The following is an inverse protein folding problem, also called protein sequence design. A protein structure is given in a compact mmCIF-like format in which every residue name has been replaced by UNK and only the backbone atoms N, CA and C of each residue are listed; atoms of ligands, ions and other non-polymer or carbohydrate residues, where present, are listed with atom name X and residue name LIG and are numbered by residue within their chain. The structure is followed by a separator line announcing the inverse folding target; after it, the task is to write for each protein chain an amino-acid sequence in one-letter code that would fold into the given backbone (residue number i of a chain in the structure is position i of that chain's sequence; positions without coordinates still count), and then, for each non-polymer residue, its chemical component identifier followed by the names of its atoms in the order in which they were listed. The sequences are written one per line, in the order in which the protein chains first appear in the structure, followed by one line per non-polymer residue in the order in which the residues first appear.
data_IF_934172321917
#
_entry.id   IF_934172321917
#
_cell.length_a   1.000
_cell.length_b   1.000
_cell.length_c   1.000
_cell.angle_alpha   90.00
_cell.angle_beta   90.00
_cell.angle_gamma   90.00
#
_symmetry.space_group_name_H-M   'P 1'
#
loop_
_entity.id
_entity.type
_entity.pdbx_description
1 polymer ?
#
# COMPACT_ATOMS: atom_id res chain seq x y z
N UNK A 1 2.37 12.28 -5.77
CA UNK A 1 3.52 11.90 -5.19
C UNK A 1 4.71 11.17 -5.69
N UNK A 2 6.45 11.71 -5.17
CA UNK A 2 7.85 11.52 -5.59
C UNK A 2 7.24 9.86 -5.92
N UNK A 3 8.19 9.87 -6.98
CA UNK A 3 8.05 8.36 -7.78
C UNK A 3 7.02 7.88 -8.74
N UNK A 4 5.94 8.71 -8.52
CA UNK A 4 4.35 8.66 -9.43
C UNK A 4 4.15 8.79 -10.45
N UNK A 5 3.81 8.13 -11.47
CA UNK A 5 4.16 8.98 -12.52
C UNK A 5 4.47 9.96 -13.30
N UNK A 6 4.00 10.77 -13.11
CA UNK A 6 4.17 12.22 -13.89
C UNK A 6 5.11 12.80 -12.89
N UNK A 7 5.35 12.38 -11.65
CA UNK A 7 6.22 13.27 -10.52
C UNK A 7 7.58 12.38 -10.64
N UNK A 8 8.72 13.57 -10.42
CA UNK A 8 10.38 12.79 -10.43
C UNK A 8 10.52 11.70 -10.04
N UNK A 9 11.25 10.94 -10.74
CA UNK A 9 11.88 9.38 -10.49
C UNK A 9 13.20 9.38 -10.18
N UNK A 10 13.54 9.92 -8.56
CA UNK A 10 15.05 9.96 -8.52
C UNK A 10 15.58 8.31 -8.35
N UNK A 11 16.57 8.11 -8.53
CA UNK A 11 17.41 7.04 -7.55
C UNK A 11 17.70 6.56 -6.50
N UNK A 12 17.45 7.78 -5.51
CA UNK A 12 18.02 7.92 -4.47
C UNK A 12 16.69 6.68 -3.45
N UNK A 13 17.48 5.99 -3.13
CA UNK A 13 16.60 4.48 -1.91
C UNK A 13 16.48 5.30 -0.71
N UNK A 14 17.37 6.08 -0.42
CA UNK A 14 16.65 7.10 0.96
C UNK A 14 15.53 7.77 1.36
N UNK A 15 15.54 7.97 0.17
CA UNK A 15 14.01 8.78 0.04
C UNK A 15 12.68 8.56 0.19
N UNK A 16 12.97 7.24 0.33
CA UNK A 16 11.62 5.93 0.03
C UNK A 16 11.14 5.71 2.27
N UNK A 17 10.49 6.56 2.47
CA UNK A 17 10.24 6.52 3.81
C UNK A 17 8.82 7.18 3.80
N UNK A 18 8.35 6.53 5.08
CA UNK A 18 7.13 6.93 5.45
C UNK A 18 6.80 8.43 6.12
N UNK A 19 7.91 8.34 6.93
CA UNK A 19 8.01 10.03 6.94
C UNK A 19 8.18 11.18 6.18
N UNK A 20 8.91 10.39 5.02
CA UNK A 20 9.48 11.57 3.67
C UNK A 20 7.64 11.75 3.08
N UNK A 21 7.25 10.78 2.52
CA UNK A 21 6.00 10.63 2.42
C UNK A 21 4.50 11.41 3.38
N UNK A 22 4.32 11.64 4.34
CA UNK A 22 4.07 12.28 5.20
C UNK A 22 3.79 13.51 5.24
N UNK A 23 5.39 14.28 5.28
CA UNK A 23 5.72 15.54 4.51
C UNK A 23 5.40 15.76 3.49
N UNK A 24 5.31 15.04 2.64
CA UNK A 24 4.87 15.72 0.95
C UNK A 24 3.54 15.77 1.14
N UNK A 25 2.38 14.91 1.53
CA UNK A 25 1.03 15.68 2.38
C UNK A 25 0.90 16.47 2.62
N UNK A 26 1.68 17.15 3.62
CA UNK A 26 2.06 18.69 4.35
C UNK A 26 2.57 19.23 3.54
N UNK A 27 3.31 19.71 2.37
CA UNK A 27 3.94 20.16 1.28
C UNK A 27 2.41 20.30 0.50
N UNK A 28 1.56 19.52 0.18
CA UNK A 28 0.75 19.38 -0.75
C UNK A 28 -0.34 20.63 0.12
N UNK A 29 -0.94 19.84 0.96
CA UNK A 29 -1.97 20.58 2.07
C UNK A 29 -1.52 22.27 2.11
N UNK A 30 -0.15 22.68 2.14
CA UNK A 30 -0.03 23.75 2.06
C UNK A 30 -0.10 24.98 0.72
N UNK A 31 0.37 24.28 0.24
CA UNK A 31 0.32 24.71 -1.31
C UNK A 31 -1.12 25.12 -1.81
N UNK A 32 -1.71 23.94 -1.81
CA UNK A 32 -3.11 24.40 -1.80
C UNK A 32 -4.44 25.61 -1.15
N UNK A 33 -3.88 25.50 0.03
CA UNK A 33 -4.40 26.55 1.34
C UNK A 33 -5.31 26.01 2.19
N UNK A 34 -5.11 24.51 2.31
CA UNK A 34 -5.92 24.07 2.93
C UNK A 34 -5.75 24.38 4.47
N UNK A 35 -6.75 23.75 5.90
CA UNK A 35 -6.54 23.55 6.57
C UNK A 35 -7.42 22.84 7.67
N UNK A 36 -7.78 22.99 9.18
CA UNK A 36 -8.21 22.02 9.69
C UNK A 36 -10.19 22.59 9.63
N UNK A 37 -10.15 23.63 8.81
CA UNK A 37 -11.89 23.77 9.02
C UNK A 37 -11.96 22.98 7.53
N UNK A 38 -11.16 22.92 6.48
CA UNK A 38 -11.69 22.54 4.85
C UNK A 38 -10.73 21.17 4.50
N UNK A 39 -10.25 20.92 5.66
CA UNK A 39 -9.19 19.31 4.85
C UNK A 39 -9.60 18.13 5.84
N UNK A 40 -10.10 17.20 4.50
CA UNK A 40 -10.39 16.04 4.41
C UNK A 40 -9.42 15.08 3.63
N UNK A 41 -8.77 14.31 4.52
CA UNK A 41 -8.33 13.47 3.74
C UNK A 41 -9.03 12.11 3.79
N UNK A 42 -8.85 11.83 2.48
CA UNK A 42 -9.04 9.79 1.97
C UNK A 42 -8.27 9.07 1.14
N UNK A 43 -8.08 8.56 2.01
CA UNK A 43 -6.43 7.21 1.62
C UNK A 43 -7.17 6.25 1.51
N UNK A 44 -6.61 5.58 0.00
CA UNK A 44 -6.89 3.68 -0.16
C UNK A 44 -5.77 3.18 0.06
N UNK A 45 -5.79 1.85 0.81
CA UNK A 45 -4.46 0.73 0.82
C UNK A 45 -3.46 1.75 1.19
N UNK A 46 -1.72 2.15 0.20
CA UNK A 46 -1.18 2.89 0.91
C UNK A 46 -1.56 4.38 1.37
N UNK A 47 -2.45 4.79 0.16
CA UNK A 47 -2.70 5.90 1.15
C UNK A 47 -3.65 6.07 2.24
N UNK A 48 -4.18 4.98 3.05
CA UNK A 48 -4.74 4.84 4.13
C UNK A 48 -3.86 4.99 4.85
N UNK A 49 -2.91 3.88 4.89
CA UNK A 49 -1.30 4.20 5.89
C UNK A 49 -0.98 5.17 6.41
N UNK A 50 -0.30 5.86 4.44
CA UNK A 50 -0.39 7.46 4.67
C UNK A 50 -1.28 8.35 5.69
N UNK A 51 -2.05 8.26 5.34
CA UNK A 51 -3.40 8.78 5.92
C UNK A 51 -3.55 8.77 7.62
N UNK A 52 -3.29 7.65 8.21
CA UNK A 52 -3.32 7.05 9.59
C UNK A 52 -2.15 7.86 9.86
N UNK A 53 -0.95 7.54 9.29
CA UNK A 53 0.33 8.09 9.91
C UNK A 53 0.35 9.95 9.34
N UNK A 54 0.13 10.19 8.60
CA UNK A 54 -0.36 12.06 8.83
C UNK A 54 -1.19 12.91 9.82
N UNK A 55 -2.44 11.75 9.99
CA UNK A 55 -3.33 12.50 11.48
C UNK A 55 -2.28 12.05 12.78
N UNK A 56 -1.57 11.08 12.72
CA UNK A 56 -0.69 10.91 14.15
C UNK A 56 0.00 12.24 14.41
N UNK A 57 0.35 12.90 13.19
CA UNK A 57 1.31 13.92 13.15
C UNK A 57 0.92 14.75 13.28
N UNK A 58 -0.12 15.08 12.37
CA UNK A 58 -0.59 16.41 11.83
C UNK A 58 -2.55 16.46 12.25
N UNK A 59 -3.22 15.83 12.56
CA UNK A 59 -4.81 16.42 13.06
C UNK A 59 -5.24 17.51 13.43
N UNK A 60 -4.46 17.85 13.90
CA UNK A 60 -4.94 19.55 14.47
C UNK A 60 -4.76 20.34 13.08
N UNK A 61 -4.39 19.76 12.04
CA UNK A 61 -4.57 20.35 10.89
C UNK A 61 -5.64 19.78 9.64
N UNK A 62 -6.45 19.21 10.13
CA UNK A 62 -7.53 18.41 9.09
C UNK A 62 -8.92 18.16 9.63
N UNK A 63 -10.20 18.39 8.91
CA UNK A 63 -11.38 18.22 9.53
C UNK A 63 -11.75 16.56 10.00
N UNK A 64 -10.76 15.74 8.81
CA UNK A 64 -11.59 14.23 8.87
C UNK A 64 -10.30 13.36 7.93
N UNK A 65 -10.51 12.43 8.46
CA UNK A 65 -9.56 11.32 7.61
C UNK A 65 -10.68 10.05 6.96
N UNK A 66 -10.46 9.97 6.21
CA UNK A 66 -11.23 8.42 5.09
C UNK A 66 -10.51 7.83 4.84
N UNK A 67 -10.75 6.80 5.71
CA UNK A 67 -9.67 5.24 5.28
C UNK A 67 -10.05 4.00 4.52
N UNK A 68 -9.83 3.84 3.67
CA UNK A 68 -10.27 2.71 2.97
C UNK A 68 -9.07 1.24 2.46
N UNK A 69 -9.36 0.34 2.84
CA UNK A 69 -8.92 -1.47 2.56
C UNK A 69 -7.55 -0.82 2.97
N UNK A 70 -6.97 -0.66 3.90
CA UNK A 70 -6.09 -0.81 4.65
C UNK A 70 -6.29 -1.30 6.16
N UNK A 71 -4.95 -1.86 6.54
CA UNK A 71 -4.69 -2.23 8.17
C UNK A 71 -4.16 -1.18 8.62
N UNK A 72 -4.21 -1.75 9.72
CA UNK A 72 -3.44 -1.11 11.29
C UNK A 72 -1.86 -1.44 11.68
N UNK A 73 -1.82 -3.02 11.10
CA UNK A 73 -0.48 -3.89 11.36
C UNK A 73 0.14 -4.83 10.10
N UNK A 74 0.63 -4.36 9.30
CA UNK A 74 1.57 -5.12 8.73
C UNK A 74 1.87 -6.87 9.06
N UNK A 75 2.30 -6.74 10.57
CA UNK A 75 2.51 -8.14 11.10
C UNK A 75 1.46 -9.01 10.90
N UNK A 76 0.07 -8.06 11.30
CA UNK A 76 -0.78 -9.13 11.32
C UNK A 76 -1.68 -9.01 10.34
N UNK A 77 -1.61 -8.82 9.34
CA UNK A 77 -1.64 -8.77 7.65
C UNK A 77 -1.09 -10.44 7.13
N UNK A 78 0.18 -10.01 7.10
CA UNK A 78 0.93 -11.52 7.08
C UNK A 78 0.99 -12.51 7.68
N UNK A 79 0.01 -12.28 9.00
CA UNK A 79 -0.55 -13.74 9.48
C UNK A 79 -1.02 -14.01 9.02
N UNK A 80 -2.14 -13.11 8.45
CA UNK A 80 -3.89 -13.64 8.00
C UNK A 80 -3.50 -13.93 6.49
N UNK A 81 -2.83 -13.24 5.80
CA UNK A 81 -2.00 -13.86 4.53
C UNK A 81 -1.69 -15.37 4.42
N UNK A 82 -1.13 -15.75 5.16
CA UNK A 82 -0.59 -16.84 5.59
C UNK A 82 -0.93 -17.95 6.16
N UNK A 83 -1.92 -17.97 7.23
CA UNK A 83 -2.81 -18.85 7.97
C UNK A 83 -4.64 -18.82 7.08
N UNK A 84 -5.13 -17.60 6.14
CA UNK A 84 -6.26 -17.49 6.03
C UNK A 84 -6.25 -17.52 4.60
N UNK A 85 -5.47 -16.66 3.80
CA UNK A 85 -5.63 -16.55 2.40
C UNK A 85 -5.23 -17.64 1.56
N UNK A 86 -3.93 -18.25 2.18
CA UNK A 86 -2.65 -19.09 1.68
C UNK A 86 -3.39 -20.20 0.93
N UNK A 87 -4.20 -20.93 2.36
CA UNK A 87 -4.45 -22.25 1.96
C UNK A 87 -5.88 -22.26 1.43
N UNK A 88 -6.38 -21.08 0.94
CA UNK A 88 -7.64 -20.76 -0.17
C UNK A 88 -7.14 -20.95 -1.57
N UNK A 89 -5.84 -20.97 -1.81
CA UNK A 89 -5.17 -21.22 -2.58
C UNK A 89 -5.31 -22.77 -3.48
N UNK A 90 -5.54 -22.80 -4.58
CA UNK A 90 -4.71 -24.23 -5.03
C UNK A 90 -3.10 -24.77 -4.51
N UNK A 91 -3.00 -25.32 -3.77
CA UNK A 91 -1.81 -25.83 -3.43
C UNK A 91 -0.38 -26.21 -4.36
N UNK A 92 -0.44 -26.70 -6.22
CA UNK A 92 0.28 -26.20 -6.45
C UNK A 92 0.60 -25.12 -6.87
N UNK A 93 -0.32 -23.97 -7.16
CA UNK A 93 -0.49 -22.79 -7.87
C UNK A 93 0.72 -22.19 -6.38
N UNK A 94 0.33 -22.17 -5.42
CA UNK A 94 0.84 -21.42 -3.99
C UNK A 94 2.20 -22.23 -4.07
N UNK A 95 2.76 -23.66 -4.16
CA UNK A 95 3.86 -23.93 -3.99
C UNK A 95 4.81 -23.55 -5.25
N UNK A 96 3.99 -23.32 -6.28
CA UNK A 96 5.12 -22.57 -7.26
C UNK A 96 5.23 -20.76 -7.47
N UNK A 97 4.31 -20.25 -6.33
CA UNK A 97 4.48 -18.85 -6.02
C UNK A 97 5.46 -18.79 -5.29
N UNK A 98 6.03 -19.60 -4.11
CA UNK A 98 6.04 -19.85 -2.90
C UNK A 98 7.83 -19.75 -3.45
N UNK A 99 8.29 -20.65 -4.36
CA UNK A 99 9.06 -21.17 -4.95
C UNK A 99 9.73 -20.00 -5.86
N UNK A 100 9.40 -19.40 -6.52
CA UNK A 100 9.32 -18.02 -7.07
C UNK A 100 10.13 -16.73 -6.07
N UNK A 101 9.04 -16.60 -4.99
CA UNK A 101 9.50 -15.83 -3.80
C UNK A 101 10.76 -16.00 -3.07
N UNK A 102 10.99 -17.73 -2.98
CA UNK A 102 12.31 -17.68 -2.40
C UNK A 102 13.68 -17.77 -3.44
N UNK A 103 13.32 -17.71 -3.96
CA UNK A 103 14.51 -17.56 -5.17
C UNK A 103 14.37 -15.88 -5.41
N UNK A 104 13.62 -14.65 -5.13
CA UNK A 104 13.18 -13.42 -5.50
C UNK A 104 12.93 -13.37 -6.93
N UNK A 105 12.08 -14.47 -7.68
CA UNK A 105 12.33 -14.32 -9.41
C UNK A 105 11.09 -13.31 -9.42
N UNK A 106 11.05 -11.86 -8.70
CA UNK A 106 9.47 -11.25 -9.20
C UNK A 106 9.39 -10.65 -10.32
N UNK A 107 10.53 -10.12 -10.82
CA UNK A 107 10.61 -9.58 -12.16
C UNK A 107 10.07 -11.22 -13.34
N UNK A 108 9.57 -12.56 -13.21
CA UNK A 108 9.28 -13.38 -14.34
C UNK A 108 7.92 -13.20 -14.44
N UNK A 109 7.01 -12.52 -15.32
CA UNK A 109 5.80 -12.36 -15.75
C UNK A 109 5.05 -13.75 -15.23
N UNK A 110 5.68 -15.31 -15.34
CA UNK A 110 4.90 -15.79 -14.12
C UNK A 110 4.13 -15.68 -12.96
N UNK A 111 5.02 -15.03 -12.15
CA UNK A 111 4.62 -14.65 -11.33
C UNK A 111 3.53 -14.16 -10.75
N UNK A 112 3.33 -12.99 -11.97
CA UNK A 112 1.72 -12.13 -11.71
C UNK A 112 0.67 -12.81 -12.46
N UNK A 113 1.33 -13.66 -13.44
CA UNK A 113 0.28 -15.03 -13.84
C UNK A 113 -0.12 -15.90 -13.21
N UNK A 114 -0.17 -16.37 -11.80
CA UNK A 114 -0.07 -17.09 -10.75
C UNK A 114 -1.10 -15.95 -10.01
N UNK A 115 -0.21 -14.56 -9.32
CA UNK A 115 -1.31 -13.86 -8.49
C UNK A 115 -2.65 -13.45 -9.15
N UNK A 116 -2.62 -12.89 -10.19
CA UNK A 116 -3.87 -12.47 -10.92
C UNK A 116 -4.99 -12.95 -10.53
N UNK A 117 -4.73 -14.29 -11.26
CA UNK A 117 -6.36 -15.04 -11.36
C UNK A 117 -6.58 -15.83 -9.94
N UNK A 118 -5.39 -16.06 -9.29
CA UNK A 118 -5.99 -16.92 -8.03
C UNK A 118 -5.66 -15.86 -6.83
N UNK A 119 -5.56 -14.86 -6.63
CA UNK A 119 -5.51 -14.34 -5.69
C UNK A 119 -6.12 -12.65 -5.84
N UNK A 120 -5.33 -11.53 -6.68
CA UNK A 120 -5.62 -10.36 -7.42
C UNK A 120 -7.51 -10.26 -7.57
N UNK A 121 -7.99 -11.52 -8.24
CA UNK A 121 -9.54 -11.36 -8.58
C UNK A 121 -10.22 -11.73 -7.59
N UNK A 122 -9.92 -12.45 -6.44
CA UNK A 122 -10.40 -12.76 -5.31
C UNK A 122 -10.43 -11.94 -4.30
N UNK A 123 -9.58 -11.16 -4.24
CA UNK A 123 -9.20 -9.78 -2.81
C UNK A 123 -8.36 -8.73 -3.02
N UNK A 124 -8.40 -8.46 -4.63
CA UNK A 124 -7.91 -6.85 -5.02
C UNK A 124 -9.40 -6.00 -6.00
N UNK A 125 -9.72 -6.66 -6.65
CA UNK A 125 -10.94 -6.55 -7.66
C UNK A 125 -11.52 -7.82 -7.90
N UNK A 126 -12.86 -8.24 -7.83
CA UNK A 126 -13.87 -8.91 -8.23
C UNK A 126 -14.42 -8.41 -9.54
N UNK A 127 -14.08 -7.62 -10.10
CA UNK A 127 -14.82 -7.61 -11.58
C UNK A 127 -14.20 -8.40 -12.43
N UNK A 128 -15.36 -8.67 -13.22
CA UNK A 128 -14.25 -9.68 -14.58
C UNK A 128 -13.46 -8.73 -15.38
N UNK A 129 -13.86 -7.69 -15.62
CA UNK A 129 -13.20 -7.08 -16.44
C UNK A 129 -12.75 -5.62 -15.85
N UNK A 130 -11.34 -5.23 -15.35
CA UNK A 130 -11.13 -4.52 -14.30
C UNK A 130 -11.33 -3.12 -14.96
N UNK A 131 -11.65 -1.97 -14.22
CA UNK A 131 -12.01 -0.38 -14.46
C UNK A 131 -10.94 -0.01 -15.27
N UNK A 132 -10.69 0.73 -15.81
CA UNK A 132 -9.41 1.50 -16.85
C UNK A 132 -8.61 2.40 -15.79
N UNK A 133 -9.28 2.95 -14.53
CA UNK A 133 -8.82 3.46 -13.50
C UNK A 133 -7.73 3.14 -12.93
N UNK A 134 -8.15 1.42 -12.73
CA UNK A 134 -7.28 0.14 -11.80
C UNK A 134 -6.15 0.09 -12.94
N UNK A 135 -6.74 -0.22 -14.27
CA UNK A 135 -5.47 -0.71 -15.06
C UNK A 135 -4.83 0.12 -15.48
N UNK A 136 -5.07 1.74 -15.52
CA UNK A 136 -4.00 2.58 -15.70
C UNK A 136 -2.82 2.65 -14.38
N UNK A 137 -3.41 2.85 -13.28
CA UNK A 137 -2.86 3.07 -11.95
C UNK A 137 -1.59 1.41 -11.49
N UNK A 138 -2.29 0.69 -12.29
CA UNK A 138 -1.15 -1.06 -12.14
C UNK A 138 -0.19 -0.41 -13.24
N UNK A 139 -0.39 -0.09 -14.35
CA UNK A 139 0.32 0.35 -15.68
C UNK A 139 1.39 1.62 -15.11
N UNK A 140 1.16 2.42 -14.81
CA UNK A 140 1.92 3.64 -13.97
C UNK A 140 2.80 3.69 -12.40
N UNK A 141 1.73 2.18 -11.97
CA UNK A 141 3.03 2.24 -10.66
C UNK A 141 4.51 2.11 -10.87
N UNK A 142 5.25 2.31 -10.13
CA UNK A 142 6.93 2.52 -9.75
C UNK A 142 7.35 1.27 -9.02
N UNK A 143 7.13 -0.26 -10.08
CA UNK A 143 7.74 -1.32 -9.24
C UNK A 143 8.82 -1.48 -8.42
N UNK A 144 9.58 -1.02 -8.69
CA UNK A 144 11.07 -0.25 -7.82
C UNK A 144 10.33 -0.01 -6.48
N UNK A 145 10.55 0.80 -5.86
CA UNK A 145 9.60 1.94 -5.09
C UNK A 145 8.59 1.20 -4.36
N UNK A 146 7.51 0.08 -5.32
CA UNK A 146 6.48 -0.68 -4.65
C UNK A 146 6.94 -1.88 -4.11
N UNK A 147 7.48 -2.41 -4.60
CA UNK A 147 8.63 -3.72 -4.23
C UNK A 147 9.61 -3.27 -2.74
N UNK A 148 10.19 -2.48 -2.92
CA UNK A 148 11.46 -1.67 -1.69
C UNK A 148 10.22 -1.61 -0.68
N UNK A 149 9.58 -0.81 -0.71
CA UNK A 149 8.30 -0.67 0.63
C UNK A 149 7.51 -1.47 1.08
N UNK A 150 6.70 -1.91 -0.03
CA UNK A 150 5.39 -2.95 0.53
C UNK A 150 6.00 -4.46 0.37
N UNK A 151 6.85 -4.54 -0.82
CA UNK A 151 7.07 -6.14 -1.03
C UNK A 151 6.51 -6.25 -2.75
N UNK A 152 6.73 -8.18 -3.12
CA UNK A 152 6.88 -8.32 -4.72
C UNK A 152 5.10 -7.86 -4.95
N UNK A 153 4.08 -8.17 -3.85
CA UNK A 153 2.77 -8.50 -4.19
C UNK A 153 1.98 -7.78 -3.30
N UNK A 154 0.67 -7.77 -3.02
CA UNK A 154 0.04 -8.08 -2.05
C UNK A 154 -0.37 -9.03 -1.44
N UNK A 155 0.16 -10.38 -1.85
CA UNK A 155 -0.06 -11.55 -0.98
C UNK A 155 0.24 -11.34 0.73
N UNK A 156 1.58 -10.69 0.83
CA UNK A 156 2.20 -10.35 1.81
C UNK A 156 3.22 -9.05 1.96
N UNK A 157 3.42 -8.50 3.37
CA UNK A 157 4.53 -7.23 3.13
C UNK A 157 5.70 -7.97 3.54
N UNK A 158 6.89 -7.73 2.91
CA UNK A 158 8.11 -8.08 3.18
C UNK A 158 9.16 -7.11 2.84
N UNK A 159 8.65 -5.98 2.20
CA UNK A 159 9.39 -4.77 2.16
C UNK A 159 9.68 -3.96 3.69
N UNK A 160 10.18 -2.64 3.19
CA UNK A 160 10.33 -1.61 4.61
C UNK A 160 9.35 -1.27 5.53
N UNK A 161 7.88 -1.70 4.88
CA UNK A 161 6.80 -1.83 5.82
C UNK A 161 6.70 -2.97 6.77
N UNK A 162 6.68 -3.70 6.40
CA UNK A 162 6.81 -5.18 7.17
C UNK A 162 6.91 -5.35 8.73
N UNK A 163 6.98 -4.53 9.46
CA UNK A 163 7.18 -4.64 10.72
C UNK A 163 6.60 -3.01 11.29
N UNK A 164 5.64 -2.46 10.31
CA UNK A 164 4.63 -1.52 10.24
C UNK A 164 3.63 -1.95 11.14
N UNK A 165 3.53 -1.45 12.59
CA UNK A 165 2.24 -1.72 13.56
C UNK A 165 1.98 0.00 14.45
N UNK A 166 0.63 0.15 13.94
CA UNK A 166 0.06 1.38 14.61
C UNK A 166 -1.09 1.06 15.54
N UNK A 167 -1.33 -0.11 15.84
CA UNK A 167 -2.68 -0.36 16.34
C UNK A 167 -2.53 0.65 18.30
N UNK A 168 -1.39 0.36 18.03
CA UNK A 168 -2.02 0.84 19.53
C UNK A 168 -1.99 2.12 19.36
N UNK A 169 -1.43 3.22 19.10
CA UNK A 169 -1.44 4.22 18.41
C UNK A 169 -2.70 4.79 18.17
N UNK A 170 -3.52 3.87 17.59
CA UNK A 170 -4.84 4.41 16.72
C UNK A 170 -6.00 5.49 17.82
N UNK A 171 -5.68 5.21 18.94
CA UNK A 171 -6.52 6.08 20.08
C UNK A 171 -5.79 7.39 20.19
N UNK A 172 -4.85 7.89 19.89
CA UNK A 172 -4.52 8.98 19.70
C UNK A 172 -5.45 9.98 18.63
N UNK A 173 -5.89 9.49 17.43
CA UNK A 173 -6.29 9.99 16.60
C UNK A 173 -7.93 10.30 17.03
N UNK A 174 -8.15 11.57 17.16
CA UNK A 174 -9.46 12.55 17.41
C UNK A 174 -10.24 13.18 16.61
N UNK A 175 -9.87 13.06 15.62
CA UNK A 175 -10.68 13.40 14.65
C UNK A 175 -11.52 12.30 14.02
N UNK A 176 -12.72 12.71 13.21
CA UNK A 176 -13.75 11.86 12.45
C UNK A 176 -12.58 11.22 11.56
#
# INVERSE_FOLDING_TARGET
QLGSYYSDQPKDSSLWTTERFVEEVEQVRKAIGADANNFYLLGNSWGGLLGMEYALKYQDKMKGLIVANMVASAPEYGKYAEEVLAPQMNPKVLAEIREMEAKKDFANPRYMELLVPNFYKEHACRLKDWPDGLNRSMKHANSEIYTMMQGPSEFGVAGRLANWDIKARLKEIKIP
#
